data_IF_330774630436
#
_entry.id   IF_330774630436
#
_cell.length_a   1.000
_cell.length_b   1.000
_cell.length_c   1.000
_cell.angle_alpha   90.00
_cell.angle_beta   90.00
_cell.angle_gamma   90.00
#
_symmetry.space_group_name_H-M   'P 1'
#
loop_
_entity.id
_entity.type
_entity.pdbx_description
1 polymer ?
#
# COMPACT_ATOMS: atom_id res chain seq x y z
N UNK A 1 -8.34 -0.30 -11.92
CA UNK A 1 -8.18 1.16 -11.37
C UNK A 1 -7.91 2.23 -12.56
N UNK A 2 -8.70 3.56 -12.71
CA UNK A 2 -7.89 4.36 -13.91
C UNK A 2 -6.98 5.04 -13.08
N UNK A 3 -6.27 5.55 -14.34
CA UNK A 3 -5.13 6.44 -13.44
C UNK A 3 -5.40 7.64 -12.99
N UNK A 4 -6.95 8.81 -13.05
CA UNK A 4 -7.78 9.14 -12.65
C UNK A 4 -7.94 8.97 -11.14
N UNK A 5 -8.81 7.99 -10.88
CA UNK A 5 -9.14 6.87 -9.65
C UNK A 5 -7.84 6.77 -8.85
N UNK A 6 -6.91 6.01 -9.40
CA UNK A 6 -5.63 6.01 -8.58
C UNK A 6 -4.71 7.05 -7.92
N UNK A 7 -5.07 8.46 -8.79
CA UNK A 7 -4.68 9.70 -8.34
C UNK A 7 -5.46 10.04 -7.31
N UNK A 8 -6.64 10.15 -7.40
CA UNK A 8 -7.60 10.47 -6.30
C UNK A 8 -7.65 9.90 -5.13
N UNK A 9 -7.34 8.96 -4.93
CA UNK A 9 -7.01 8.12 -3.67
C UNK A 9 -5.62 8.39 -3.22
N UNK A 10 -4.77 8.25 -4.28
CA UNK A 10 -3.26 8.76 -3.38
C UNK A 10 -3.25 10.32 -3.04
N UNK A 11 -3.99 11.61 -3.70
CA UNK A 11 -4.36 12.56 -3.02
C UNK A 11 -5.13 12.85 -1.38
N UNK A 12 -6.38 11.58 -1.67
CA UNK A 12 -7.80 11.67 -0.68
C UNK A 12 -6.26 11.07 0.70
N UNK A 13 -5.53 10.16 0.54
CA UNK A 13 -4.62 9.83 1.21
C UNK A 13 -3.44 10.80 2.37
N UNK A 14 -2.92 11.45 1.03
CA UNK A 14 -2.09 12.80 1.68
C UNK A 14 -3.27 13.75 2.55
N UNK A 15 -4.26 13.86 2.07
CA UNK A 15 -4.48 15.21 2.60
C UNK A 15 -5.29 14.46 3.83
N UNK A 16 -6.17 13.50 3.64
CA UNK A 16 -6.28 13.02 5.40
C UNK A 16 -5.67 12.67 6.19
N UNK A 17 -4.28 11.58 6.11
CA UNK A 17 -2.61 11.74 7.09
C UNK A 17 -2.21 13.23 7.46
N UNK A 18 -2.50 14.05 6.56
CA UNK A 18 -2.17 15.79 7.23
C UNK A 18 -3.06 16.51 7.98
N UNK A 19 -4.74 15.90 7.70
CA UNK A 19 -5.60 16.28 8.66
C UNK A 19 -5.10 15.51 10.05
N UNK A 20 -5.13 14.06 10.00
CA UNK A 20 -4.54 13.29 11.39
C UNK A 20 -3.85 13.85 12.55
N UNK A 21 -2.34 14.18 11.48
CA UNK A 21 -1.52 14.76 11.77
C UNK A 21 -1.14 15.98 13.22
N UNK A 22 -2.38 16.81 12.12
CA UNK A 22 -2.15 18.30 13.16
C UNK A 22 -3.40 17.96 14.30
N UNK A 23 -4.38 16.86 14.46
CA UNK A 23 -4.43 16.82 15.53
C UNK A 23 -3.75 16.44 16.74
N UNK A 24 -3.99 16.81 17.60
CA UNK A 24 -3.21 16.38 19.10
C UNK A 24 -3.86 15.67 19.76
N UNK A 25 -3.37 14.88 20.65
CA UNK A 25 -3.42 13.43 21.16
C UNK A 25 -3.80 13.57 22.42
N UNK A 26 -4.18 14.97 23.10
CA UNK A 26 -4.54 15.14 24.33
C UNK A 26 -5.70 14.73 25.21
N UNK A 27 -7.14 14.50 24.33
CA UNK A 27 -8.35 14.34 24.46
C UNK A 27 -8.53 12.98 23.67
N UNK A 28 -9.47 12.15 24.45
CA UNK A 28 -10.39 10.80 23.82
C UNK A 28 -10.99 11.31 22.56
N UNK A 29 -11.74 12.26 22.52
CA UNK A 29 -12.10 13.61 21.37
C UNK A 29 -11.64 13.52 20.33
N UNK A 30 -10.56 13.94 20.11
CA UNK A 30 -9.05 14.28 18.98
C UNK A 30 -8.91 12.20 18.78
N UNK A 31 -8.42 11.65 19.34
CA UNK A 31 -7.92 10.61 19.01
C UNK A 31 -8.97 9.82 18.34
N UNK A 32 -10.77 9.57 18.69
CA UNK A 32 -11.49 9.26 17.96
C UNK A 32 -11.86 9.86 16.94
N UNK A 33 -11.33 11.03 16.47
CA UNK A 33 -11.68 11.98 15.25
C UNK A 33 -9.63 11.17 14.50
N UNK A 34 -8.94 11.44 15.17
CA UNK A 34 -7.91 10.65 14.41
C UNK A 34 -7.90 9.28 13.72
N UNK A 35 -8.90 8.17 14.59
CA UNK A 35 -8.77 7.02 14.03
C UNK A 35 -9.53 7.24 13.06
N UNK A 36 -10.51 8.20 13.03
CA UNK A 36 -11.90 7.73 11.65
C UNK A 36 -10.61 8.02 10.42
N UNK A 37 -10.05 9.21 10.51
CA UNK A 37 -8.91 10.10 9.58
C UNK A 37 -7.96 8.56 8.77
N UNK A 38 -7.41 7.92 9.87
CA UNK A 38 -6.68 7.24 9.40
C UNK A 38 -7.35 5.49 9.16
N UNK A 39 -8.71 5.30 9.86
CA UNK A 39 -9.70 4.45 9.12
C UNK A 39 -9.59 4.29 7.79
N UNK A 40 -10.28 5.83 6.94
CA UNK A 40 -10.20 6.05 5.65
C UNK A 40 -9.11 6.28 4.90
N UNK A 41 -8.05 6.73 5.68
CA UNK A 41 -7.08 6.19 4.83
C UNK A 41 -6.65 4.41 4.54
N UNK A 42 -6.77 3.96 5.66
CA UNK A 42 -6.07 2.80 5.34
C UNK A 42 -7.18 1.92 4.01
N UNK A 43 -8.50 2.11 4.53
CA UNK A 43 -9.28 1.76 3.12
C UNK A 43 -8.98 2.48 1.94
N UNK A 44 -8.22 3.72 1.60
CA UNK A 44 -7.49 4.19 0.79
C UNK A 44 -6.51 3.10 -0.16
N UNK A 45 -6.08 2.82 0.68
CA UNK A 45 -4.54 2.21 0.83
C UNK A 45 -4.71 0.91 0.74
N UNK A 46 -5.78 0.33 0.70
CA UNK A 46 -6.09 -1.08 0.37
C UNK A 46 -6.37 -0.85 -1.21
N UNK A 47 -6.86 -0.37 -1.34
CA UNK A 47 -7.42 -0.14 -2.92
C UNK A 47 -5.98 0.30 -3.97
N UNK A 48 -4.97 1.29 -3.67
CA UNK A 48 -3.67 1.68 -4.08
C UNK A 48 -2.67 0.32 -3.72
N UNK A 49 -2.81 -0.20 -3.17
CA UNK A 49 -2.12 -1.41 -2.45
C UNK A 49 -2.48 -2.80 -3.41
N UNK A 50 -4.01 -3.02 -3.86
CA UNK A 50 -4.04 -4.04 -4.28
C UNK A 50 -4.39 -3.83 -6.04
N UNK A 51 -4.10 -1.95 -6.51
CA UNK A 51 -3.53 -2.23 -8.00
C UNK A 51 -2.26 -2.38 -8.16
N UNK A 52 -1.25 -2.17 -7.30
CA UNK A 52 0.51 -2.31 -7.26
C UNK A 52 0.41 -3.81 -7.49
N UNK A 53 -0.02 -4.37 -6.99
CA UNK A 53 -0.37 -6.06 -6.35
C UNK A 53 -0.47 -6.35 -7.74
N UNK A 54 -1.15 -5.69 -8.76
CA UNK A 54 -1.93 -6.30 -10.27
C UNK A 54 -1.16 -5.80 -11.06
N UNK A 55 0.00 -4.41 -10.49
CA UNK A 55 0.89 -4.23 -11.99
C UNK A 55 1.99 -4.95 -12.03
N UNK A 56 2.59 -5.37 -10.51
CA UNK A 56 3.18 -6.32 -10.52
C UNK A 56 2.81 -7.82 -11.27
N UNK A 57 2.14 -8.35 -10.94
CA UNK A 57 1.68 -9.41 -11.61
C UNK A 57 1.59 -9.30 -12.97
N UNK A 58 1.04 -8.16 -13.40
CA UNK A 58 1.01 -7.70 -15.08
C UNK A 58 2.29 -7.97 -15.58
N UNK A 59 3.31 -7.59 -14.99
CA UNK A 59 4.11 -7.35 -15.65
C UNK A 59 5.39 -8.26 -15.59
N UNK A 60 5.28 -9.31 -14.43
CA UNK A 60 5.62 -10.96 -13.98
C UNK A 60 5.16 -11.47 -14.86
N UNK A 61 3.78 -11.76 -15.63
CA UNK A 61 3.28 -12.66 -16.48
C UNK A 61 3.88 -12.17 -18.01
N UNK A 62 3.93 -10.78 -17.91
CA UNK A 62 4.35 -10.62 -19.31
C UNK A 62 5.69 -10.86 -19.75
N UNK A 63 6.93 -10.27 -18.73
CA UNK A 63 8.34 -11.48 -18.61
C UNK A 63 8.21 -12.51 -19.04
N UNK A 64 7.63 -13.62 -18.47
CA UNK A 64 7.56 -14.92 -18.67
C UNK A 64 7.10 -15.21 -19.98
N UNK A 65 5.77 -14.95 -20.57
CA UNK A 65 5.52 -14.74 -21.80
C UNK A 65 6.27 -14.27 -23.01
N UNK A 66 7.00 -13.33 -22.70
CA UNK A 66 7.88 -12.75 -23.71
C UNK A 66 9.53 -13.96 -23.65
N UNK A 67 10.11 -13.73 -22.84
CA UNK A 67 10.87 -14.96 -22.58
C UNK A 67 10.58 -16.38 -23.02
N UNK A 68 9.49 -16.80 -23.03
CA UNK A 68 8.97 -18.52 -23.77
C UNK A 68 9.17 -18.08 -25.44
N UNK A 69 8.14 -16.82 -25.97
CA UNK A 69 7.92 -16.08 -26.55
C UNK A 69 9.32 -16.10 -27.76
N UNK A 70 10.28 -15.16 -27.24
CA UNK A 70 11.82 -15.31 -27.72
C UNK A 70 12.41 -16.62 -28.35
N UNK A 71 12.09 -17.36 -27.20
CA UNK A 71 13.30 -18.26 -27.32
C UNK A 71 12.57 -19.32 -28.04
N UNK A 72 11.27 -19.52 -28.45
CA UNK A 72 10.77 -20.24 -29.46
C UNK A 72 10.87 -19.25 -30.65
N UNK A 73 10.85 -17.86 -31.17
CA UNK A 73 11.06 -17.50 -32.48
C UNK A 73 12.81 -17.47 -32.43
N UNK A 74 13.83 -17.63 -32.04
CA UNK A 74 14.96 -17.40 -31.79
C UNK A 74 15.44 -18.47 -32.61
N UNK A 75 16.37 -18.35 -33.89
CA UNK A 75 17.22 -19.06 -34.90
C UNK A 75 17.62 -20.21 -34.27
N UNK A 76 18.44 -20.83 -34.73
CA UNK A 76 19.14 -22.32 -34.14
C UNK A 76 20.26 -21.85 -33.86
N UNK A 77 20.59 -21.81 -32.68
CA UNK A 77 21.32 -21.41 -32.06
C UNK A 77 21.75 -20.67 -30.43
N UNK A 78 21.99 -20.24 -29.76
CA UNK A 78 21.79 -19.95 -28.14
C UNK A 78 20.73 -18.85 -28.01
N UNK A 79 19.16 -19.46 -27.97
CA UNK A 79 18.06 -19.30 -27.73
C UNK A 79 17.65 -18.63 -26.43
N UNK A 80 18.58 -19.14 -25.09
CA UNK A 80 18.43 -18.71 -24.19
C UNK A 80 18.98 -17.37 -23.72
N UNK A 81 20.43 -16.97 -24.32
CA UNK A 81 20.44 -15.82 -24.71
C UNK A 81 19.88 -14.44 -25.13
N UNK A 82 19.05 -15.10 -26.60
CA UNK A 82 17.75 -13.98 -27.15
C UNK A 82 16.75 -13.70 -26.01
N UNK A 83 16.49 -15.04 -25.31
CA UNK A 83 14.97 -15.12 -24.40
C UNK A 83 15.67 -13.66 -23.17
N UNK A 84 16.61 -14.07 -23.02
CA UNK A 84 17.66 -13.21 -21.39
C UNK A 84 17.43 -11.75 -22.18
N UNK A 85 18.06 -11.35 -23.63
CA UNK A 85 18.27 -9.99 -24.00
C UNK A 85 16.74 -9.02 -24.29
N UNK A 86 15.53 -10.39 -24.69
CA UNK A 86 14.54 -9.62 -24.64
C UNK A 86 13.72 -9.47 -23.60
N UNK A 87 13.85 -10.14 -22.35
CA UNK A 87 13.21 -9.48 -21.13
C UNK A 87 14.17 -8.64 -20.01
N UNK A 88 15.42 -8.12 -20.63
CA UNK A 88 16.01 -7.23 -20.02
C UNK A 88 15.40 -6.14 -19.36
N UNK A 89 14.63 -5.40 -20.18
CA UNK A 89 13.97 -4.24 -19.51
C UNK A 89 12.54 -4.19 -18.76
N UNK A 90 12.35 -5.45 -18.97
CA UNK A 90 10.65 -6.42 -18.38
C UNK A 90 11.14 -6.74 -17.02
N UNK A 91 12.48 -7.06 -16.24
CA UNK A 91 13.21 -7.66 -15.39
C UNK A 91 13.33 -5.53 -14.63
N UNK A 92 13.53 -4.81 -15.36
CA UNK A 92 13.64 -3.79 -14.28
C UNK A 92 12.41 -3.37 -13.88
N UNK A 93 11.25 -3.32 -15.23
CA UNK A 93 9.70 -2.46 -14.54
C UNK A 93 9.36 -3.82 -13.69
N UNK A 94 9.73 -4.55 -13.76
CA UNK A 94 8.71 -5.92 -12.64
C UNK A 94 9.57 -5.73 -11.59
N UNK A 95 11.17 -5.04 -11.42
CA UNK A 95 11.69 -4.74 -9.90
C UNK A 95 10.94 -3.39 -9.53
N UNK A 96 10.50 -2.38 -10.39
CA UNK A 96 10.28 -1.11 -9.93
C UNK A 96 8.52 -1.17 -9.61
N UNK A 97 7.89 -2.28 -10.02
CA UNK A 97 6.49 -2.51 -9.80
C UNK A 97 6.61 -3.54 -8.27
N UNK A 98 7.49 -4.11 -8.33
CA UNK A 98 7.69 -4.87 -6.88
C UNK A 98 8.16 -4.05 -5.53
N UNK A 99 9.04 -2.83 -5.84
CA UNK A 99 9.06 -2.06 -4.77
C UNK A 99 8.00 -1.28 -4.70
N UNK A 100 7.43 -0.62 -5.92
CA UNK A 100 6.26 0.25 -5.44
C UNK A 100 5.51 -0.80 -4.62
N UNK A 101 4.83 -1.84 -4.73
CA UNK A 101 4.01 -3.20 -3.98
C UNK A 101 4.20 -3.03 -2.34
N UNK A 102 5.71 -3.50 -2.11
CA UNK A 102 6.18 -3.32 -0.95
C UNK A 102 5.74 -2.32 -0.21
N UNK A 103 6.47 -1.20 -1.02
CA UNK A 103 6.50 -0.05 -0.23
C UNK A 103 4.38 0.18 0.37
N UNK A 104 3.72 -0.06 -0.44
CA UNK A 104 2.23 0.11 -0.08
C UNK A 104 1.38 -0.19 0.92
N UNK A 105 2.11 -1.88 0.69
CA UNK A 105 1.64 -3.13 1.57
C UNK A 105 2.18 -2.63 3.01
N UNK A 106 3.55 -2.24 2.95
CA UNK A 106 4.23 -1.69 4.47
C UNK A 106 3.28 -0.73 5.12
N UNK A 107 2.92 0.41 4.00
CA UNK A 107 2.46 1.63 4.69
C UNK A 107 1.33 1.14 5.11
N UNK A 108 0.39 0.22 4.30
CA UNK A 108 -1.12 0.02 4.92
C UNK A 108 -1.15 -0.89 6.08
N UNK A 109 0.44 -1.52 6.23
CA UNK A 109 0.37 -2.67 7.64
C UNK A 109 0.47 -1.44 8.56
N UNK A 110 1.51 -0.41 8.84
CA UNK A 110 1.97 0.52 9.57
C UNK A 110 1.05 1.23 9.93
N UNK A 111 -0.52 1.81 9.39
CA UNK A 111 -1.57 2.55 9.15
C UNK A 111 -2.59 1.85 10.32
N UNK A 112 -2.34 0.08 10.05
CA UNK A 112 -3.21 -0.27 10.74
C UNK A 112 -3.00 -0.48 11.99
N UNK A 113 -1.17 -0.56 12.08
CA UNK A 113 -1.08 -0.48 13.82
C UNK A 113 -0.80 0.29 14.32
N UNK A 114 -0.96 1.89 14.20
CA UNK A 114 -1.15 2.81 14.18
C UNK A 114 -2.77 3.07 14.93
N UNK A 115 -3.54 2.83 13.82
CA UNK A 115 -5.04 2.40 13.98
C UNK A 115 -5.70 1.79 15.59
N UNK A 116 -4.70 0.46 15.73
CA UNK A 116 -4.93 -0.34 16.71
C UNK A 116 -4.18 0.09 18.14
N UNK A 117 -2.87 1.18 18.18
CA UNK A 117 -2.47 1.84 19.23
C UNK A 117 -3.25 2.59 19.53
N UNK A 118 -3.84 3.49 19.17
CA UNK A 118 -5.07 4.34 18.99
C UNK A 118 -6.14 3.88 19.64
N UNK A 119 -6.62 2.94 19.11
CA UNK A 119 -8.07 2.40 19.93
C UNK A 119 -7.82 1.53 21.27
N UNK A 120 -6.18 1.26 21.75
CA UNK A 120 -6.15 0.66 23.34
C UNK A 120 -6.28 2.26 24.03
N UNK A 121 -4.98 3.38 23.19
CA UNK A 121 -5.10 4.41 24.50
C UNK A 121 -6.68 4.92 24.53
N UNK A 122 -7.50 5.04 24.11
CA UNK A 122 -8.94 5.73 23.96
C UNK A 122 -9.78 4.65 24.88
N UNK A 123 -9.61 3.49 24.86
CA UNK A 123 -9.86 2.23 25.78
C UNK A 123 -9.19 2.75 27.39
N UNK A 124 -7.94 2.82 27.49
CA UNK A 124 -7.49 3.25 29.29
C UNK A 124 -7.86 4.48 29.39
N UNK A 125 -7.93 5.68 28.39
CA UNK A 125 -8.29 6.96 28.76
C UNK A 125 -9.45 6.76 29.31
N UNK A 126 -10.78 5.99 28.58
CA UNK A 126 -11.96 6.21 28.92
C UNK A 126 -12.58 5.07 30.06
N UNK A 127 -11.64 4.09 30.63
CA UNK A 127 -12.00 3.33 31.62
C UNK A 127 -11.22 4.09 32.28
N UNK A 128 -10.14 4.97 32.72
CA UNK A 128 -9.50 5.47 33.76
C UNK A 128 -10.53 6.29 34.08
N UNK A 129 -11.22 7.32 33.70
CA UNK A 129 -11.87 8.27 33.33
C UNK A 129 -13.09 7.83 34.26
N UNK A 130 -14.22 6.07 33.97
CA UNK A 130 -15.55 6.16 34.71
C UNK A 130 -14.73 5.62 36.24
N UNK A 131 -13.08 5.12 36.27
CA UNK A 131 -12.83 4.61 37.69
C UNK A 131 -12.74 5.56 38.71
N UNK A 132 -12.96 6.88 38.46
CA UNK A 132 -12.62 7.57 39.27
C UNK A 132 -13.08 8.43 40.34
N UNK A 133 -14.55 7.64 39.90
CA UNK A 133 -15.71 8.67 40.68
C UNK A 133 -16.73 7.62 41.78
N UNK A 134 -15.76 6.93 42.37
CA UNK A 134 -16.57 6.35 43.53
C UNK A 134 -15.46 6.65 44.67
N UNK A 135 -15.95 7.25 45.36
CA UNK A 135 -15.54 8.16 46.49
C UNK A 135 -16.76 7.79 48.31
#
# INVERSE_FOLDING_TARGET
MTDDQLQYYIAEIQKQRTQADALGEDSPGLLVEKITLLTTVHMYMGRVSAQMDGDYARLYTLRKNTYVKAKKEAPRGDKTLAAEEAIMKLRELEDDAYERKMIWRNELDSVKEKIYELRMRVRIETHIAGGGAIG
#
